data_IF_467414842493
#
_entry.id   IF_467414842493
#
_cell.length_a   1.000
_cell.length_b   1.000
_cell.length_c   1.000
_cell.angle_alpha   90.00
_cell.angle_beta   90.00
_cell.angle_gamma   90.00
#
_symmetry.space_group_name_H-M   'P 1'
#
loop_
_entity.id
_entity.type
_entity.pdbx_description
1 polymer ?
#
# COMPACT_ATOMS: atom_id res chain seq x y z
N UNK A 1 -8.11 -1.64 -6.38
CA UNK A 1 -8.37 -0.80 -5.59
C UNK A 1 -9.20 -0.55 -4.61
N UNK A 2 -10.58 -1.23 -4.76
CA UNK A 2 -11.46 -1.40 -3.67
C UNK A 2 -11.01 -1.53 -2.26
N UNK A 3 -9.26 -2.25 -2.23
CA UNK A 3 -8.62 -2.52 -0.72
C UNK A 3 -8.43 -1.16 -0.50
N UNK A 4 -7.56 -0.40 -1.53
CA UNK A 4 -7.07 0.83 -1.58
C UNK A 4 -8.33 2.39 -1.11
N UNK A 5 -9.29 2.00 -1.46
CA UNK A 5 -10.37 3.13 -1.13
C UNK A 5 -10.46 2.91 0.35
N UNK A 6 -10.61 1.73 0.79
CA UNK A 6 -10.92 1.27 2.13
C UNK A 6 -10.37 1.79 3.31
N UNK A 7 -9.00 1.69 2.41
CA UNK A 7 -7.81 2.26 3.38
C UNK A 7 -7.64 3.53 3.72
N UNK A 8 -8.02 4.28 2.99
CA UNK A 8 -8.27 5.93 2.60
C UNK A 8 -9.24 6.45 3.53
N UNK A 9 -10.23 5.30 3.34
CA UNK A 9 -12.03 5.76 4.26
C UNK A 9 -11.30 5.83 5.58
N UNK A 10 -10.20 4.70 6.11
CA UNK A 10 -10.21 4.24 7.83
C UNK A 10 -9.34 5.19 8.12
N UNK A 11 -8.31 6.00 7.24
CA UNK A 11 -7.38 7.13 7.56
C UNK A 11 -8.48 8.32 8.23
N UNK A 12 -9.18 8.41 6.89
CA UNK A 12 -9.79 9.58 7.24
C UNK A 12 -10.95 9.73 8.43
N UNK A 13 -11.25 8.05 8.87
CA UNK A 13 -12.62 8.08 10.18
C UNK A 13 -11.16 8.40 11.43
N UNK A 14 -9.69 7.93 11.42
CA UNK A 14 -8.76 8.53 12.23
C UNK A 14 -8.83 9.67 12.35
N UNK A 15 -9.03 10.23 11.10
CA UNK A 15 -8.85 11.84 11.46
C UNK A 15 -10.40 12.48 11.74
N UNK A 16 -10.91 12.10 10.93
CA UNK A 16 -12.42 12.49 11.81
C UNK A 16 -12.41 12.33 13.34
N UNK A 17 -12.15 11.54 14.03
CA UNK A 17 -12.36 11.00 14.98
C UNK A 17 -11.27 12.34 16.00
N UNK A 18 -10.29 12.98 15.49
CA UNK A 18 -8.78 13.28 16.56
C UNK A 18 -8.06 12.10 16.82
N UNK A 19 -8.19 10.76 16.39
CA UNK A 19 -8.12 9.62 16.90
C UNK A 19 -6.21 9.53 16.53
N UNK A 20 -5.65 10.09 17.22
CA UNK A 20 -3.67 9.39 16.66
C UNK A 20 -3.30 7.94 17.04
N UNK A 21 -3.36 7.28 15.96
CA UNK A 21 -2.97 6.15 16.42
C UNK A 21 -1.49 5.29 16.53
N UNK A 22 -1.10 4.52 17.32
CA UNK A 22 0.18 4.37 17.44
C UNK A 22 0.98 3.89 16.11
N UNK A 23 2.42 3.41 15.76
CA UNK A 23 2.89 3.19 15.23
C UNK A 23 2.72 1.79 14.52
N UNK A 24 2.16 1.21 15.67
CA UNK A 24 1.86 -0.54 15.25
C UNK A 24 0.74 -0.37 14.53
N UNK A 25 -0.50 0.17 14.84
CA UNK A 25 -1.60 0.48 14.54
C UNK A 25 -1.55 1.19 12.56
N UNK A 26 -0.61 2.18 12.83
CA UNK A 26 -0.82 2.80 11.63
C UNK A 26 -0.11 2.23 10.71
N UNK A 27 1.09 1.16 10.92
CA UNK A 27 1.44 1.12 9.97
C UNK A 27 1.21 0.27 9.02
N UNK A 28 0.24 -0.73 9.10
CA UNK A 28 -0.08 -1.76 8.64
C UNK A 28 -1.61 -1.51 7.63
N UNK A 29 -2.07 0.05 8.03
CA UNK A 29 -2.56 0.74 6.88
C UNK A 29 -2.25 1.39 6.18
N UNK A 30 -0.85 2.16 6.79
CA UNK A 30 0.10 3.36 6.05
C UNK A 30 0.59 2.41 5.13
N UNK A 31 1.34 1.20 4.89
CA UNK A 31 1.58 0.54 3.81
C UNK A 31 0.53 0.06 2.79
N UNK A 32 -0.57 -0.28 3.06
CA UNK A 32 -1.77 -0.93 2.06
C UNK A 32 -1.91 0.70 1.33
N UNK A 33 -2.06 2.29 2.38
CA UNK A 33 -2.36 3.36 1.45
C UNK A 33 -1.26 3.80 0.73
N UNK A 34 -0.21 3.69 0.31
CA UNK A 34 0.56 3.49 -0.41
C UNK A 34 0.78 3.96 -1.40
N UNK A 35 -0.38 2.97 -2.19
CA UNK A 35 -0.95 2.32 -3.54
C UNK A 35 -0.01 1.64 -4.08
N UNK A 36 1.25 0.96 -3.61
CA UNK A 36 2.31 0.37 -4.70
C UNK A 36 1.30 -1.05 -4.63
N UNK A 37 0.99 -1.85 -4.03
CA UNK A 37 -0.07 -2.65 -4.43
C UNK A 37 -0.65 -2.52 -5.59
N UNK A 38 -1.38 -1.47 -5.57
CA UNK A 38 -2.35 -1.25 -6.52
C UNK A 38 -1.36 -0.87 -7.99
N UNK A 39 -0.67 -0.17 -7.71
CA UNK A 39 0.66 -0.06 -8.89
C UNK A 39 1.19 -0.96 -9.37
N UNK A 40 1.38 -1.90 -8.37
CA UNK A 40 2.38 -3.16 -9.08
C UNK A 40 1.47 -4.12 -9.84
N UNK A 41 0.17 -4.60 -9.11
CA UNK A 41 -0.93 -5.28 -10.23
C UNK A 41 -0.97 -4.54 -11.19
N UNK A 42 -1.28 -3.09 -11.55
CA UNK A 42 -1.58 -2.66 -12.56
C UNK A 42 -0.55 -2.93 -13.97
N UNK A 43 0.90 -2.44 -13.05
CA UNK A 43 2.35 -2.75 -14.01
C UNK A 43 1.93 -3.81 -14.46
N UNK A 44 1.76 -4.65 -13.90
CA UNK A 44 2.36 -6.23 -14.21
C UNK A 44 1.00 -6.79 -15.51
N UNK A 45 -0.45 -6.56 -15.12
CA UNK A 45 -1.34 -5.79 -16.56
C UNK A 45 -0.81 -5.93 -17.11
N UNK A 46 -0.07 -4.53 -17.30
CA UNK A 46 0.55 -3.86 -18.61
C UNK A 46 1.40 -4.04 -19.37
N UNK A 47 1.84 -5.38 -18.51
CA UNK A 47 2.83 -6.15 -20.01
C UNK A 47 2.28 -7.50 -20.41
N UNK A 48 0.89 -6.80 -20.63
CA UNK A 48 0.52 -7.84 -21.56
C UNK A 48 0.70 -9.33 -21.45
N UNK A 49 0.24 -10.22 -22.65
CA UNK A 49 0.67 -11.30 -22.80
C UNK A 49 1.69 -12.67 -22.14
N UNK A 50 2.67 -11.48 -21.19
CA UNK A 50 3.91 -12.14 -20.84
C UNK A 50 3.26 -12.63 -19.13
N UNK A 51 2.15 -11.52 -19.18
CA UNK A 51 2.51 -12.20 -17.16
C UNK A 51 1.34 -13.09 -17.07
N UNK A 52 1.27 -14.18 -16.46
CA UNK A 52 0.98 -15.00 -15.70
C UNK A 52 0.38 -15.06 -14.22
N UNK A 53 -0.91 -16.08 -14.08
CA UNK A 53 -1.93 -16.25 -13.08
C UNK A 53 -0.60 -16.56 -11.89
N UNK A 54 0.44 -17.20 -11.83
CA UNK A 54 1.63 -17.41 -10.81
C UNK A 54 2.25 -16.00 -10.50
N UNK A 55 2.34 -15.66 -11.48
CA UNK A 55 2.97 -13.94 -11.06
C UNK A 55 2.12 -12.80 -10.32
N UNK A 56 0.77 -12.92 -10.13
CA UNK A 56 -0.22 -12.58 -9.42
C UNK A 56 -0.46 -13.16 -7.77
N UNK A 57 -0.22 -14.22 -8.53
CA UNK A 57 -0.56 -14.66 -6.63
C UNK A 57 1.04 -14.37 -5.85
N UNK A 58 1.80 -15.09 -6.91
CA UNK A 58 3.15 -14.45 -6.63
C UNK A 58 3.24 -12.85 -5.66
N UNK A 59 2.75 -12.20 -6.21
CA UNK A 59 2.84 -10.44 -5.91
C UNK A 59 1.89 -10.33 -4.64
N UNK A 60 0.52 -10.91 -4.55
CA UNK A 60 -0.12 -11.17 -3.80
C UNK A 60 -0.15 -11.75 -2.65
N UNK A 61 0.57 -12.89 -2.51
CA UNK A 61 1.08 -13.69 -1.59
C UNK A 61 1.93 -12.46 -0.60
N UNK A 62 2.58 -13.58 0.25
CA UNK A 62 4.21 -12.79 1.01
C UNK A 62 4.78 -12.27 0.17
N UNK A 63 4.65 -10.87 -0.47
CA UNK A 63 6.21 -10.73 -1.77
C UNK A 63 6.74 -9.74 -1.01
N UNK A 64 8.07 -10.19 -0.28
CA UNK A 64 8.71 -9.43 0.15
C UNK A 64 9.36 -8.10 -0.44
N UNK A 65 8.88 -8.37 -1.52
CA UNK A 65 9.46 -6.73 -2.09
C UNK A 65 8.73 -5.88 -2.42
N UNK A 66 7.31 -6.59 -2.95
CA UNK A 66 6.23 -5.54 -2.29
C UNK A 66 6.04 -4.69 -1.17
N UNK A 67 6.59 -5.51 0.14
CA UNK A 67 6.24 -5.13 1.10
C UNK A 67 7.74 -4.12 1.25
N UNK A 68 9.00 -4.29 0.58
CA UNK A 68 9.86 -3.71 0.65
C UNK A 68 9.74 -2.10 0.58
N UNK A 69 8.96 -2.21 -0.96
CA UNK A 69 8.74 -0.91 -1.43
C UNK A 69 7.61 -0.27 -1.06
N UNK A 70 6.53 -0.77 -0.20
CA UNK A 70 5.40 -0.12 0.08
C UNK A 70 6.33 0.42 1.57
N UNK A 71 7.32 -0.07 2.04
CA UNK A 71 8.38 0.27 3.60
C UNK A 71 8.50 1.75 2.85
N UNK A 72 9.48 1.62 1.83
CA UNK A 72 10.33 2.93 1.33
C UNK A 72 9.40 3.61 1.14
N UNK A 73 8.35 3.30 0.15
CA UNK A 73 8.01 4.46 -0.17
C UNK A 73 6.83 5.35 0.63
N UNK A 74 6.61 4.82 1.96
CA UNK A 74 5.75 5.32 2.73
C UNK A 74 6.70 6.25 3.75
N UNK A 75 7.42 5.72 4.24
CA UNK A 75 8.70 6.65 4.93
C UNK A 75 9.35 7.74 3.98
N UNK A 76 9.74 7.50 2.66
CA UNK A 76 10.24 8.49 1.76
C UNK A 76 9.48 9.90 1.74
N UNK A 77 7.81 9.41 1.60
CA UNK A 77 6.44 10.36 1.85
C UNK A 77 6.57 11.23 2.79
N UNK A 78 6.15 10.16 4.02
CA UNK A 78 6.28 10.76 5.74
C UNK A 78 7.05 11.51 6.02
N UNK A 79 8.60 11.70 5.36
CA UNK A 79 9.82 11.95 5.61
C UNK A 79 9.77 13.24 5.07
N UNK A 80 9.44 13.41 3.44
CA UNK A 80 9.26 14.41 2.78
C UNK A 80 8.39 15.38 3.11
N UNK A 81 7.32 15.00 3.50
CA UNK A 81 6.00 15.76 4.39
C UNK A 81 6.15 16.17 6.17
N UNK A 82 6.99 15.93 6.58
CA UNK A 82 7.37 16.00 7.97
C UNK A 82 7.85 17.52 7.95
N UNK A 83 7.30 17.86 8.43
CA UNK A 83 7.85 19.87 9.08
C UNK A 83 8.59 20.13 10.78
#
# INVERSE_FOLDING_TARGET
MKKQAKGYFHEAKWLHSDYTPTLEEYMPLALLTTGYEALSITALVGMGDVVTRDAFEWLLGDCKILSASQIICRFMDDISSHK
#
